data_IF_882622689033
#
_entry.id   IF_882622689033
#
_cell.length_a   1.000
_cell.length_b   1.000
_cell.length_c   1.000
_cell.angle_alpha   90.00
_cell.angle_beta   90.00
_cell.angle_gamma   90.00
#
_symmetry.space_group_name_H-M   'P 1'
#
loop_
_entity.id
_entity.type
_entity.pdbx_description
1 polymer ?
#
# COMPACT_ATOMS: atom_id res chain seq x y z
N UNK A 1 -24.01 -18.21 1.37
CA UNK A 1 -24.32 -17.64 -0.03
C UNK A 1 -25.40 -17.09 0.04
N UNK A 2 -25.80 -15.86 -0.34
CA UNK A 2 -27.11 -14.80 -0.08
C UNK A 2 -26.87 -14.50 -1.64
N UNK A 3 -27.89 -14.46 -2.89
CA UNK A 3 -27.73 -13.34 -3.74
C UNK A 3 -28.50 -12.44 -3.88
N UNK A 4 -28.43 -11.23 -3.71
CA UNK A 4 -29.01 -9.91 -4.26
C UNK A 4 -28.45 -9.35 -5.63
N UNK A 5 -29.58 -9.15 -5.71
CA UNK A 5 -29.59 -8.38 -7.26
C UNK A 5 -30.11 -6.82 -6.87
N UNK A 6 -29.22 -5.94 -7.72
CA UNK A 6 -29.03 -4.54 -7.35
C UNK A 6 -30.00 -4.16 -8.37
N UNK A 7 -30.93 -2.86 -8.59
CA UNK A 7 -31.69 -2.43 -9.62
C UNK A 7 -30.87 -1.03 -9.55
N UNK A 8 -30.55 -0.64 -10.96
CA UNK A 8 -30.40 1.00 -11.31
C UNK A 8 -28.83 1.12 -11.50
N UNK A 9 -28.16 -0.44 -11.30
CA UNK A 9 -26.72 -0.34 -11.83
C UNK A 9 -26.46 0.23 -13.38
N UNK A 10 -26.29 1.41 -13.30
CA UNK A 10 -25.54 2.00 -14.22
C UNK A 10 -24.60 1.65 -14.97
N UNK A 11 -23.70 2.52 -16.26
CA UNK A 11 -22.68 2.35 -16.86
C UNK A 11 -22.04 2.99 -15.54
N UNK A 12 -22.50 4.34 -15.16
CA UNK A 12 -21.08 5.12 -14.58
C UNK A 12 -20.76 4.21 -13.10
N UNK A 13 -21.65 3.88 -12.30
CA UNK A 13 -21.86 2.82 -11.14
C UNK A 13 -20.74 1.65 -11.84
N UNK A 14 -20.85 0.91 -13.06
CA UNK A 14 -20.33 -0.37 -12.94
C UNK A 14 -18.89 0.28 -13.78
N UNK A 15 -18.73 1.37 -13.95
CA UNK A 15 -17.25 2.04 -14.47
C UNK A 15 -16.80 2.29 -13.15
N UNK A 16 -17.10 2.42 -12.06
CA UNK A 16 -16.13 3.26 -10.82
C UNK A 16 -15.77 2.08 -10.05
N UNK A 17 -17.25 0.48 -10.13
CA UNK A 17 -16.79 -0.81 -9.38
C UNK A 17 -15.75 -1.29 -10.24
N UNK A 18 -15.68 -1.08 -11.34
CA UNK A 18 -14.24 -1.83 -12.16
C UNK A 18 -13.20 -1.22 -11.95
N UNK A 19 -13.11 0.17 -11.74
CA UNK A 19 -11.91 1.26 -11.32
C UNK A 19 -11.56 0.75 -9.72
N UNK A 20 -12.32 0.71 -8.65
CA UNK A 20 -12.49 -0.09 -7.74
C UNK A 20 -11.63 -1.62 -7.24
N UNK A 21 -12.54 -2.80 -8.31
CA UNK A 21 -11.65 -3.86 -8.64
C UNK A 21 -10.40 -3.65 -8.73
N UNK A 22 -10.21 -3.21 -9.58
CA UNK A 22 -8.88 -3.12 -10.38
C UNK A 22 -8.09 -2.62 -9.25
N UNK A 23 -8.19 -1.61 -8.40
CA UNK A 23 -7.19 -1.34 -7.50
C UNK A 23 -6.90 -1.99 -6.32
N UNK A 24 -8.16 -2.94 -5.56
CA UNK A 24 -7.92 -4.08 -4.83
C UNK A 24 -7.66 -4.93 -5.42
N UNK A 25 -7.37 -5.15 -6.13
CA UNK A 25 -6.77 -6.78 -6.91
C UNK A 25 -7.81 -7.59 -6.73
N UNK A 26 -8.86 -6.91 -6.98
CA UNK A 26 -9.89 -8.18 -6.69
C UNK A 26 -10.99 -8.05 -7.79
N UNK A 27 -12.12 -8.76 -7.57
CA UNK A 27 -13.54 -8.95 -8.41
C UNK A 27 -14.42 -7.90 -8.52
N UNK A 28 -15.14 -8.10 -9.33
CA UNK A 28 -16.54 -6.87 -9.52
C UNK A 28 -16.79 -7.33 -8.38
N UNK A 29 -17.44 -8.40 -7.81
CA UNK A 29 -18.71 -8.99 -6.62
C UNK A 29 -17.93 -8.27 -5.55
N UNK A 30 -16.68 -8.73 -5.15
CA UNK A 30 -15.40 -8.46 -4.28
C UNK A 30 -16.03 -6.75 -4.04
N UNK A 31 -15.43 -5.78 -5.11
CA UNK A 31 -15.27 -4.34 -4.83
C UNK A 31 -16.90 -3.82 -4.27
N UNK A 32 -17.88 -4.48 -5.03
CA UNK A 32 -19.31 -4.76 -4.36
C UNK A 32 -19.33 -4.65 -3.03
N UNK A 33 -19.02 -5.61 -3.00
CA UNK A 33 -19.54 -6.02 -1.46
C UNK A 33 -18.58 -5.06 -0.29
N UNK A 34 -17.54 -4.66 -0.66
CA UNK A 34 -16.41 -3.69 0.21
C UNK A 34 -17.10 -2.48 -0.18
N UNK A 35 -17.72 -1.93 -0.87
CA UNK A 35 -18.52 -0.23 -1.09
C UNK A 35 -19.40 -0.71 -0.33
N UNK A 36 -20.41 -1.22 -0.15
CA UNK A 36 -21.64 -2.14 0.40
C UNK A 36 -21.43 -1.79 1.99
N UNK A 37 -20.24 -2.69 2.58
CA UNK A 37 -20.10 -2.28 3.92
C UNK A 37 -19.23 -1.18 4.56
N UNK A 38 -18.41 -0.83 3.44
CA UNK A 38 -18.08 0.99 4.05
C UNK A 38 -19.47 1.52 4.01
N UNK A 39 -20.14 1.94 3.22
CA UNK A 39 -21.45 2.56 2.98
C UNK A 39 -22.49 2.42 4.62
N UNK A 40 -22.61 0.89 4.72
CA UNK A 40 -23.67 0.29 5.85
C UNK A 40 -22.46 0.66 7.50
N UNK A 41 -21.09 1.16 7.02
CA UNK A 41 -20.10 1.34 8.33
C UNK A 41 -19.93 0.07 8.86
N UNK A 42 -19.85 -0.87 8.14
CA UNK A 42 -19.23 -2.29 8.51
C UNK A 42 -18.30 -2.45 8.39
N UNK A 43 -17.59 -1.76 7.68
CA UNK A 43 -16.26 -1.92 6.96
C UNK A 43 -15.44 -1.51 7.86
N UNK A 44 -14.39 -2.84 8.78
CA UNK A 44 -13.27 -1.36 9.35
C UNK A 44 -12.62 -0.58 8.35
N UNK A 45 -11.98 0.66 9.02
CA UNK A 45 -10.98 1.17 7.89
C UNK A 45 -9.60 0.53 7.53
N UNK A 46 -9.92 -0.52 6.90
CA UNK A 46 -8.77 -1.41 6.54
C UNK A 46 -8.67 -1.38 4.97
N UNK A 47 -7.50 -0.46 4.32
CA UNK A 47 -7.02 -0.98 3.12
C UNK A 47 -7.78 0.70 2.70
N UNK A 48 -7.31 2.35 3.18
CA UNK A 48 -6.31 3.19 2.02
C UNK A 48 -5.84 2.73 1.67
N UNK A 49 -5.46 3.00 0.24
CA UNK A 49 -4.60 2.56 -0.37
C UNK A 49 -3.20 3.21 -0.01
N UNK A 50 -2.15 2.89 0.01
CA UNK A 50 -0.77 3.00 0.70
C UNK A 50 -1.43 4.83 0.20
N UNK A 51 -1.30 5.93 1.29
CA UNK A 51 -0.99 7.13 0.84
C UNK A 51 0.64 7.25 0.83
N UNK A 52 0.55 7.74 -0.23
CA UNK A 52 1.93 8.57 -0.91
C UNK A 52 3.14 8.90 0.50
N UNK A 53 3.75 7.64 0.87
CA UNK A 53 4.63 7.77 1.59
C UNK A 53 4.79 6.50 2.71
N UNK A 54 3.43 5.65 2.77
CA UNK A 54 3.53 4.44 3.72
C UNK A 54 3.68 3.01 2.81
N UNK A 55 4.21 2.94 1.69
CA UNK A 55 4.85 1.64 1.23
C UNK A 55 6.30 1.52 2.12
N UNK A 56 6.95 2.58 2.44
CA UNK A 56 7.85 2.00 3.42
C UNK A 56 8.01 1.96 4.56
N UNK A 57 7.09 1.68 5.16
CA UNK A 57 6.16 1.58 6.52
C UNK A 57 6.84 0.12 6.91
N UNK A 58 6.35 -0.81 6.25
CA UNK A 58 7.33 -2.39 6.18
C UNK A 58 8.91 -2.41 6.91
N UNK A 59 9.57 -1.48 6.21
CA UNK A 59 10.91 -1.22 6.10
C UNK A 59 11.72 -0.20 7.39
N UNK A 60 10.70 0.20 8.41
CA UNK A 60 10.28 0.74 9.98
C UNK A 60 10.87 -0.10 10.73
N UNK A 61 11.87 0.24 11.49
CA UNK A 61 12.40 -0.76 12.31
C UNK A 61 13.82 -0.04 13.24
N UNK A 62 13.94 -0.90 13.95
CA UNK A 62 15.52 -0.26 14.56
C UNK A 62 16.53 -2.02 14.02
N UNK A 63 17.94 -1.55 13.52
CA UNK A 63 19.28 -2.78 13.21
C UNK A 63 19.28 -2.85 15.08
N UNK A 64 19.76 -4.52 14.97
CA UNK A 64 20.49 -5.21 16.04
C UNK A 64 21.85 -4.11 16.32
N UNK A 65 22.67 -4.53 17.36
CA UNK A 65 23.82 -3.44 17.71
C UNK A 65 24.79 -3.96 16.52
N UNK A 66 24.83 -6.06 16.40
CA UNK A 66 25.76 -6.17 16.05
C UNK A 66 25.30 -6.04 13.69
N UNK A 67 24.28 -6.23 13.71
CA UNK A 67 23.76 -5.63 12.24
C UNK A 67 23.78 -3.85 12.33
N UNK A 68 24.05 -3.04 12.70
CA UNK A 68 24.52 -1.79 13.06
C UNK A 68 26.01 -1.75 12.88
N UNK A 69 26.95 -2.42 13.10
CA UNK A 69 28.44 -2.08 13.56
C UNK A 69 28.70 -3.24 11.91
N UNK A 70 28.19 -3.85 11.74
CA UNK A 70 28.62 -4.87 10.41
C UNK A 70 27.87 -4.03 9.10
N UNK A 71 27.24 -2.57 9.15
CA UNK A 71 26.97 -1.78 8.31
C UNK A 71 27.80 -0.58 8.30
N UNK A 72 28.02 -0.16 9.61
CA UNK A 72 29.43 0.88 9.92
C UNK A 72 30.63 0.71 9.60
N UNK A 73 31.15 -0.46 9.62
CA UNK A 73 32.24 -1.46 8.80
C UNK A 73 32.18 -1.20 6.98
N UNK A 74 30.83 -1.95 6.49
CA UNK A 74 31.08 -1.53 5.42
C UNK A 74 30.78 -0.51 4.70
N UNK A 75 30.34 0.56 5.25
CA UNK A 75 30.06 2.17 4.48
C UNK A 75 31.77 2.80 5.09
N UNK A 76 32.19 2.47 5.64
CA UNK A 76 33.67 3.43 6.28
C UNK A 76 34.04 3.89 4.83
N UNK A 77 34.73 2.89 4.00
CA UNK A 77 35.65 3.51 2.85
C UNK A 77 34.72 5.32 2.47
N UNK A 78 33.61 4.75 2.36
CA UNK A 78 32.78 6.08 1.34
C UNK A 78 32.73 7.37 3.00
N UNK A 79 32.89 6.90 4.03
CA UNK A 79 32.95 8.69 4.23
C UNK A 79 34.46 9.12 4.77
N UNK A 80 35.38 8.38 3.88
CA UNK A 80 36.82 9.63 3.55
C UNK A 80 36.81 10.10 2.54
N UNK A 81 36.61 11.37 2.53
CA UNK A 81 36.86 12.69 1.40
C UNK A 81 38.03 12.14 0.67
N UNK A 82 37.76 11.70 -0.73
CA UNK A 82 39.27 11.62 -1.78
C UNK A 82 39.37 13.06 -1.81
N UNK A 83 40.66 13.73 -2.17
CA UNK A 83 41.04 14.88 -1.82
C UNK A 83 41.21 15.19 -3.80
N UNK A 84 41.49 14.09 -4.20
CA UNK A 84 41.70 13.96 -5.90
C UNK A 84 40.28 14.39 -6.09
N UNK A 85 39.51 14.02 -5.50
CA UNK A 85 38.08 14.21 -6.34
C UNK A 85 37.38 15.71 -6.80
N UNK A 86 38.19 16.75 -5.45
CA UNK A 86 37.63 17.92 -5.18
C UNK A 86 38.74 19.10 -5.96
N UNK A 87 39.56 18.40 -6.58
CA UNK A 87 40.30 19.48 -7.56
C UNK A 87 39.20 20.39 -8.26
#
# INVERSE_FOLDING_TARGET
MTQLTVRGFDRILERELKKLAKEMGGSLSQAAVELMRRGAGLAPQRGMPPRIGTAIDRFVGTLSREDAAALEKAVEQFETIDPALWQ
#
